data_IF_042275206020
#
_entry.id   IF_042275206020
#
_cell.length_a   1.000
_cell.length_b   1.000
_cell.length_c   1.000
_cell.angle_alpha   90.00
_cell.angle_beta   90.00
_cell.angle_gamma   90.00
#
_symmetry.space_group_name_H-M   'P 1'
#
loop_
_entity.id
_entity.type
_entity.pdbx_description
1 polymer ?
#
# COMPACT_ATOMS: atom_id res chain seq x y z
N UNK A 1 -24.72 17.49 -18.13
CA UNK A 1 -23.84 16.68 -18.35
C UNK A 1 -22.95 15.86 -17.48
N UNK A 2 -22.57 14.30 -18.16
CA UNK A 2 -23.07 14.02 -19.12
C UNK A 2 -22.36 12.87 -19.76
N UNK A 3 -22.31 11.88 -18.81
CA UNK A 3 -22.16 10.28 -19.33
C UNK A 3 -21.08 9.77 -19.55
N UNK A 4 -20.94 8.76 -18.75
CA UNK A 4 -19.55 7.40 -19.09
C UNK A 4 -18.47 7.36 -17.98
N UNK A 5 -18.87 6.93 -17.05
CA UNK A 5 -18.22 6.13 -16.56
C UNK A 5 -18.25 4.22 -16.19
N UNK A 6 -18.80 4.22 -16.80
CA UNK A 6 -19.23 2.42 -17.68
C UNK A 6 -18.50 1.86 -19.00
N UNK A 7 -17.52 2.62 -19.02
CA UNK A 7 -16.66 2.20 -20.25
C UNK A 7 -14.92 2.02 -19.97
N UNK A 8 -14.32 2.25 -19.00
CA UNK A 8 -13.31 2.46 -18.78
C UNK A 8 -13.47 0.53 -18.13
N UNK A 9 -12.96 -0.28 -19.09
CA UNK A 9 -12.38 -1.32 -19.42
C UNK A 9 -11.83 -2.44 -17.70
N UNK A 10 -12.20 -3.76 -17.62
CA UNK A 10 -12.91 -4.52 -18.64
C UNK A 10 -11.69 -4.87 -19.42
N UNK A 11 -9.74 -4.83 -19.16
CA UNK A 11 -8.82 -5.76 -19.61
C UNK A 11 -7.96 -5.78 -18.23
N UNK A 12 -7.64 -6.93 -17.54
CA UNK A 12 -8.04 -7.95 -17.22
C UNK A 12 -7.42 -8.75 -16.25
N UNK A 13 -8.84 -9.75 -15.42
CA UNK A 13 -8.22 -10.46 -14.99
C UNK A 13 -9.47 -11.06 -14.28
N UNK A 14 -9.93 -12.72 -15.08
CA UNK A 14 -11.11 -12.79 -14.04
C UNK A 14 -11.59 -13.53 -13.08
N UNK A 15 -10.65 -13.98 -12.43
CA UNK A 15 -10.04 -14.44 -11.31
C UNK A 15 -9.70 -13.54 -9.58
N UNK A 16 -10.03 -12.26 -9.69
CA UNK A 16 -10.06 -11.58 -8.53
C UNK A 16 -11.49 -11.37 -7.84
N UNK A 17 -12.24 -11.54 -8.98
CA UNK A 17 -14.11 -11.31 -8.32
C UNK A 17 -14.15 -12.43 -7.05
N UNK A 18 -13.77 -13.35 -6.92
CA UNK A 18 -14.17 -14.55 -6.37
C UNK A 18 -13.47 -14.20 -4.52
N UNK A 19 -12.60 -14.17 -4.87
CA UNK A 19 -12.12 -13.57 -3.06
C UNK A 19 -12.34 -12.85 -2.68
N UNK A 20 -12.92 -11.44 -2.78
CA UNK A 20 -13.51 -10.87 -2.10
C UNK A 20 -15.20 -11.48 -1.26
N UNK A 21 -15.58 -12.25 -1.42
CA UNK A 21 -16.60 -12.49 -1.76
C UNK A 21 -16.93 -13.36 0.12
N UNK A 22 -15.83 -13.59 0.79
CA UNK A 22 -15.73 -13.68 2.23
C UNK A 22 -15.28 -12.74 2.77
N UNK A 23 -16.33 -11.38 3.45
CA UNK A 23 -16.19 -11.19 4.46
C UNK A 23 -17.29 -10.86 5.07
N UNK A 24 -17.95 -11.36 6.25
CA UNK A 24 -18.67 -11.28 7.21
C UNK A 24 -18.02 -10.80 8.51
N UNK A 25 -16.93 -9.64 8.69
CA UNK A 25 -16.70 -8.76 9.50
C UNK A 25 -17.43 -7.81 9.87
N UNK A 26 -17.70 -7.88 11.21
CA UNK A 26 -18.60 -6.65 11.81
C UNK A 26 -18.86 -5.74 12.09
N UNK A 27 -18.18 -4.87 11.25
CA UNK A 27 -18.10 -3.56 11.23
C UNK A 27 -18.21 -2.57 9.95
N UNK A 28 -19.04 -1.23 10.29
CA UNK A 28 -19.25 -0.75 9.11
C UNK A 28 -18.01 -0.39 7.74
N UNK A 29 -19.31 -0.51 6.44
CA UNK A 29 -18.83 0.30 5.27
C UNK A 29 -16.97 0.29 4.85
N UNK A 30 -16.14 -0.69 4.83
CA UNK A 30 -15.31 -0.45 4.46
C UNK A 30 -14.99 -1.84 3.06
N UNK A 31 -16.02 -1.97 2.48
CA UNK A 31 -15.76 -3.17 1.78
C UNK A 31 -14.85 -3.37 0.16
N UNK A 32 -14.43 -2.36 -0.05
CA UNK A 32 -13.63 -1.85 -0.97
C UNK A 32 -12.24 -1.84 -0.77
N UNK A 33 -11.82 -1.68 0.11
CA UNK A 33 -10.45 -1.28 0.27
C UNK A 33 -9.38 -2.69 0.46
N UNK A 34 -10.02 -3.59 0.52
CA UNK A 34 -8.86 -4.64 1.07
C UNK A 34 -8.36 -5.56 -0.16
N UNK A 35 -9.37 -5.51 -1.26
CA UNK A 35 -8.96 -6.16 -2.63
C UNK A 35 -7.98 -4.95 -3.74
N UNK A 36 -8.11 -3.97 -3.21
CA UNK A 36 -7.89 -3.26 -3.91
C UNK A 36 -6.51 -2.91 -3.40
N UNK A 37 -5.94 -3.35 -2.29
CA UNK A 37 -4.57 -3.34 -1.78
C UNK A 37 -4.04 -4.52 -2.32
N UNK A 38 -4.19 -5.74 -2.20
CA UNK A 38 -3.95 -6.86 -2.76
C UNK A 38 -3.87 -6.89 -4.36
N UNK A 39 -4.25 -6.54 -4.77
CA UNK A 39 -4.16 -5.84 -6.33
C UNK A 39 -3.20 -4.92 -6.73
N UNK A 40 -2.61 -4.13 -5.77
CA UNK A 40 -1.71 -3.51 -6.05
C UNK A 40 -0.43 -3.84 -5.64
N UNK A 41 -0.54 -4.73 -4.39
CA UNK A 41 0.72 -5.66 -4.03
C UNK A 41 0.98 -6.99 -4.90
N UNK A 42 -0.16 -7.14 -6.20
CA UNK A 42 0.27 -8.30 -6.90
C UNK A 42 1.16 -7.48 -7.57
N UNK A 43 0.11 -6.64 -8.53
CA UNK A 43 0.88 -5.66 -9.57
C UNK A 43 2.38 -5.33 -9.08
N UNK A 44 3.10 -4.31 -7.94
CA UNK A 44 4.11 -4.65 -7.38
C UNK A 44 4.91 -5.61 -7.24
N UNK A 45 4.49 -7.00 -7.53
CA UNK A 45 4.99 -8.41 -7.37
C UNK A 45 5.79 -8.63 -6.06
N UNK A 46 4.85 -8.32 -5.25
CA UNK A 46 5.35 -8.34 -3.78
C UNK A 46 4.63 -9.67 -3.64
N UNK A 47 3.50 -9.98 -4.05
CA UNK A 47 2.10 -10.83 -3.26
C UNK A 47 2.10 -11.56 -4.53
N UNK A 48 2.25 -12.78 -4.77
CA UNK A 48 1.71 -13.98 -5.90
C UNK A 48 0.03 -14.46 -5.09
N UNK A 49 -1.06 -14.33 -6.36
CA UNK A 49 -1.91 -15.27 -5.83
C UNK A 49 -2.22 -16.34 -6.25
N UNK A 50 -2.67 -17.58 -5.05
CA UNK A 50 -2.09 -18.84 -6.07
C UNK A 50 -3.78 -19.51 -5.84
N UNK A 51 -3.92 -20.03 -7.40
CA UNK A 51 -5.00 -20.54 -7.71
C UNK A 51 -4.92 -21.84 -6.97
N UNK A 52 -6.34 -22.52 -6.71
CA UNK A 52 -6.83 -23.50 -5.76
C UNK A 52 -7.18 -24.01 -4.59
N UNK A 53 -7.95 -24.65 -4.00
CA UNK A 53 -8.99 -25.38 -2.94
C UNK A 53 -8.10 -24.59 -1.67
N UNK A 54 -8.32 -23.49 -1.25
CA UNK A 54 -7.36 -22.87 -0.36
C UNK A 54 -6.76 -21.98 -0.31
N UNK A 55 -7.03 -21.05 -1.97
CA UNK A 55 -6.11 -20.20 -2.53
C UNK A 55 -6.11 -18.80 -1.74
N UNK A 56 -5.17 -18.10 -1.91
CA UNK A 56 -4.74 -16.58 -1.09
C UNK A 56 -3.92 -16.28 -1.64
N UNK A 57 -3.25 -15.40 -0.93
CA UNK A 57 -2.01 -14.29 -1.30
C UNK A 57 -0.59 -14.95 -0.75
N UNK A 58 0.22 -15.19 -1.32
CA UNK A 58 1.59 -15.43 -0.66
C UNK A 58 2.88 -14.42 -1.29
N UNK A 59 3.85 -14.21 -0.20
CA UNK A 59 4.92 -13.65 -0.57
C UNK A 59 5.40 -13.86 -2.04
N UNK A 60 6.09 -13.34 -2.92
CA UNK A 60 6.78 -13.87 -4.22
C UNK A 60 8.27 -13.96 -3.62
N UNK A 61 8.26 -13.19 -2.99
CA UNK A 61 10.03 -13.24 -2.33
C UNK A 61 9.96 -13.91 -0.90
N UNK A 62 11.14 -14.23 0.15
CA UNK A 62 10.91 -14.51 1.23
C UNK A 62 10.90 -12.88 1.57
N UNK A 63 10.24 -13.04 3.13
CA UNK A 63 9.76 -12.30 4.19
C UNK A 63 11.09 -11.32 4.48
N UNK A 64 12.19 -11.92 4.24
CA UNK A 64 13.47 -11.07 5.12
C UNK A 64 14.04 -9.94 3.81
N UNK A 65 13.52 -10.04 2.19
CA UNK A 65 14.11 -9.55 1.18
C UNK A 65 12.83 -8.85 0.73
N UNK A 66 11.57 -8.27 1.53
CA UNK A 66 10.81 -7.22 1.37
C UNK A 66 10.94 -6.25 2.04
N UNK A 67 11.53 -5.02 1.97
CA UNK A 67 11.92 -3.93 3.08
C UNK A 67 10.04 -3.00 2.95
N UNK A 68 9.93 -2.48 4.43
CA UNK A 68 9.10 -1.48 4.23
C UNK A 68 8.51 -0.34 3.39
N UNK A 69 9.73 0.03 2.81
CA UNK A 69 9.72 0.79 1.80
C UNK A 69 8.60 0.83 0.45
N UNK A 70 9.12 -0.50 -0.28
CA UNK A 70 8.38 -0.83 -0.98
C UNK A 70 7.11 -1.63 -0.86
N UNK A 71 6.80 -1.88 0.36
CA UNK A 71 5.42 -2.13 0.52
C UNK A 71 4.36 -0.84 0.95
N UNK A 72 4.99 0.13 1.26
CA UNK A 72 4.43 1.79 1.07
C UNK A 72 4.15 2.20 -0.26
N UNK A 73 5.20 2.38 -1.10
CA UNK A 73 5.43 2.43 -2.97
C UNK A 73 4.74 1.87 -3.55
N UNK A 74 4.42 0.60 -3.41
CA UNK A 74 3.54 -0.01 -3.73
C UNK A 74 1.76 -0.33 -4.07
N UNK A 75 1.73 0.34 -2.13
CA UNK A 75 0.19 1.09 -1.75
C UNK A 75 -0.04 2.02 -1.96
N UNK A 76 0.93 3.29 -2.01
CA UNK A 76 0.34 5.03 -2.02
C UNK A 76 0.92 5.35 -3.06
N UNK A 77 2.02 4.65 -3.90
CA UNK A 77 2.60 5.04 -5.25
C UNK A 77 3.84 6.19 -4.66
N UNK A 78 4.65 6.14 -5.30
CA UNK A 78 5.71 7.27 -5.43
C UNK A 78 5.68 8.71 -5.44
N UNK A 79 4.36 8.55 -4.45
CA UNK A 79 3.86 10.43 -4.44
C UNK A 79 4.94 10.98 -3.28
N UNK A 80 5.56 12.20 -3.54
CA UNK A 80 6.12 13.62 -2.55
C UNK A 80 5.44 13.44 -1.37
N UNK A 81 6.35 13.13 -0.54
CA UNK A 81 5.31 13.98 1.39
C UNK A 81 4.77 15.16 1.38
N UNK A 82 5.94 15.91 0.22
CA UNK A 82 5.43 17.23 0.55
C UNK A 82 5.82 18.00 -1.35
N UNK A 83 4.94 18.79 -1.36
CA UNK A 83 4.71 19.58 -2.68
C UNK A 83 4.87 20.87 -2.96
N UNK A 84 5.93 21.39 -2.95
CA UNK A 84 6.07 22.53 -2.89
C UNK A 84 4.95 23.63 -3.85
N UNK A 85 4.22 24.35 -3.60
CA UNK A 85 3.36 25.38 -4.01
C UNK A 85 4.33 26.56 -4.58
N UNK A 86 5.16 27.20 -4.81
CA UNK A 86 6.03 28.25 -5.29
C UNK A 86 5.39 29.48 -4.49
N UNK A 87 5.73 29.65 -2.89
CA UNK A 87 5.17 30.36 -2.15
C UNK A 87 6.06 31.85 -2.74
N UNK A 88 7.18 31.22 -2.63
CA UNK A 88 8.33 32.62 -2.79
C UNK A 88 7.74 33.49 -4.23
N UNK A 89 7.36 32.77 -5.20
CA UNK A 89 6.88 33.48 -6.18
C UNK A 89 5.53 34.54 -6.33
N UNK A 90 4.87 33.61 -5.17
CA UNK A 90 3.53 34.36 -5.12
C UNK A 90 3.43 35.50 -3.76
N UNK A 91 4.67 35.89 -3.16
CA UNK A 91 4.84 36.65 -2.05
C UNK A 91 3.96 37.42 -2.15
N UNK A 92 3.23 37.95 -1.16
CA UNK A 92 2.61 39.58 -1.07
C UNK A 92 3.79 40.75 -1.06
N UNK A 93 4.52 40.75 -0.41
CA UNK A 93 5.79 41.15 0.15
C UNK A 93 5.90 42.16 -1.27
N UNK A 94 6.42 41.09 -2.31
CA UNK A 94 7.16 41.86 -4.15
C UNK A 94 6.31 42.60 -4.57
N UNK A 95 4.77 42.74 -4.35
CA UNK A 95 3.81 43.03 -5.22
C UNK A 95 3.83 42.06 -6.59
N UNK A 96 3.81 43.47 -7.36
CA UNK A 96 4.13 43.03 -9.15
C UNK A 96 5.31 42.26 -9.41
N UNK A 97 6.55 42.87 -8.45
CA UNK A 97 7.60 42.16 -9.45
C UNK A 97 8.60 41.23 -8.05
N UNK A 98 8.59 40.01 -8.20
CA UNK A 98 9.47 39.14 -8.18
C UNK A 98 11.22 39.17 -8.10
N UNK A 99 11.92 39.73 -7.07
CA UNK A 99 13.21 39.84 -7.02
C UNK A 99 13.67 38.60 -8.02
N UNK A 100 15.00 38.12 -9.24
CA UNK A 100 14.95 37.04 -9.51
C UNK A 100 15.93 35.91 -8.22
N UNK A 101 16.42 36.33 -7.03
CA UNK A 101 17.24 36.20 -5.93
C UNK A 101 15.71 35.16 -5.32
N UNK A 102 14.61 35.89 -4.85
CA UNK A 102 13.30 35.04 -4.23
C UNK A 102 13.04 33.86 -5.30
N UNK A 103 13.45 34.11 -6.40
CA UNK A 103 13.06 32.57 -7.06
C UNK A 103 13.89 31.99 -7.65
N UNK A 104 15.17 32.22 -8.08
CA UNK A 104 16.29 31.40 -8.24
C UNK A 104 16.62 30.52 -7.08
N UNK A 105 16.55 28.84 -7.89
CA UNK A 105 17.15 27.71 -6.68
C UNK A 105 15.98 26.71 -6.09
N UNK A 106 16.10 26.00 -5.24
CA UNK A 106 15.25 25.31 -4.27
C UNK A 106 15.12 26.12 -3.26
N UNK A 107 13.82 26.49 -2.98
CA UNK A 107 13.48 27.28 -1.45
C UNK A 107 13.97 26.37 -0.21
N UNK A 108 15.05 26.88 0.61
CA UNK A 108 15.92 26.51 1.63
C UNK A 108 14.52 25.30 2.93
N UNK A 109 13.23 26.04 2.81
CA UNK A 109 12.04 24.81 3.15
C UNK A 109 12.23 23.55 2.45
N UNK A 110 11.84 23.69 1.44
CA UNK A 110 12.07 22.54 0.07
C UNK A 110 13.31 21.63 0.18
N UNK A 111 14.09 22.42 0.51
CA UNK A 111 15.39 21.09 0.47
C UNK A 111 15.44 20.59 1.68
N UNK A 112 14.65 21.36 3.16
CA UNK A 112 14.93 20.54 4.25
C UNK A 112 13.60 19.33 4.29
N UNK A 113 12.68 20.08 3.54
CA UNK A 113 11.63 18.95 3.44
C UNK A 113 11.95 17.45 2.52
N UNK A 114 12.59 17.77 1.62
CA UNK A 114 13.51 16.73 0.58
C UNK A 114 14.35 15.98 1.48
N UNK A 115 15.03 16.59 1.96
CA UNK A 115 15.68 15.52 2.95
C UNK A 115 15.07 15.02 4.42
N UNK A 116 14.19 16.10 5.21
CA UNK A 116 13.41 15.06 5.87
C UNK A 116 12.58 13.75 4.95
N UNK A 117 11.76 13.77 4.01
CA UNK A 117 11.42 12.53 3.17
C UNK A 117 12.65 11.78 3.07
N UNK A 118 13.54 12.17 2.40
CA UNK A 118 14.55 11.15 2.05
C UNK A 118 14.84 10.21 3.44
N UNK A 119 15.20 11.07 5.09
CA UNK A 119 15.71 10.26 5.87
C UNK A 119 14.57 9.55 6.31
N UNK A 120 13.00 9.73 5.90
CA UNK A 120 12.06 8.83 6.67
C UNK A 120 12.09 7.43 5.45
N UNK A 121 12.56 7.56 4.02
CA UNK A 121 12.73 6.67 3.21
C UNK A 121 13.42 5.35 3.26
N UNK A 122 14.87 6.64 3.84
CA UNK A 122 15.83 5.40 4.48
C UNK A 122 16.08 4.84 5.58
N UNK A 123 14.95 5.29 6.49
CA UNK A 123 14.55 4.56 8.16
C UNK A 123 13.74 3.24 7.61
N UNK A 124 12.52 3.40 6.64
CA UNK A 124 11.51 2.53 6.16
C UNK A 124 12.60 1.56 5.51
N UNK A 125 13.14 1.84 4.33
CA UNK A 125 14.14 0.91 3.22
C UNK A 125 15.21 -0.13 4.40
N UNK A 126 15.34 0.58 5.82
CA UNK A 126 16.15 -0.58 6.64
C UNK A 126 15.70 -1.95 7.35
N UNK A 127 14.28 -1.59 7.06
CA UNK A 127 13.34 -2.82 7.77
C UNK A 127 12.91 -3.60 7.05
N UNK A 128 12.72 -4.47 7.05
CA UNK A 128 12.34 -5.47 6.31
C UNK A 128 10.64 -6.58 7.21
N UNK A 129 10.19 -6.77 5.88
CA UNK A 129 8.71 -7.63 6.78
C UNK A 129 9.09 -9.03 7.81
N UNK A 130 9.96 -9.30 8.01
CA UNK A 130 10.79 -10.07 8.63
C UNK A 130 11.53 -9.26 10.17
N UNK A 131 12.14 -8.43 9.98
CA UNK A 131 12.28 -7.81 10.58
C UNK A 131 10.95 -7.15 11.55
N UNK A 132 10.11 -6.69 10.79
CA UNK A 132 8.38 -6.14 11.51
C UNK A 132 8.20 -7.49 11.92
N UNK A 133 8.18 -8.85 11.88
CA UNK A 133 7.59 -9.69 12.20
C UNK A 133 8.22 -10.09 13.72
N UNK A 134 9.85 -9.74 13.95
CA UNK A 134 10.00 -9.83 14.86
C UNK A 134 9.64 -8.95 15.88
N UNK A 135 9.95 -7.91 15.86
CA UNK A 135 9.42 -6.49 16.68
C UNK A 135 7.66 -7.08 17.19
N UNK A 136 6.86 -7.92 16.30
CA UNK A 136 5.64 -8.12 17.03
C UNK A 136 5.51 -9.40 17.89
N UNK A 137 6.53 -9.95 17.59
CA UNK A 137 6.63 -11.17 18.06
C UNK A 137 7.10 -10.79 18.99
N UNK A 138 8.14 -10.30 19.55
CA UNK A 138 8.82 -9.66 21.03
C UNK A 138 7.17 -9.31 21.90
N UNK A 139 6.31 -8.45 21.33
CA UNK A 139 4.92 -7.56 22.24
C UNK A 139 4.58 -9.08 22.48
N UNK A 140 4.02 -9.80 21.80
CA UNK A 140 2.82 -10.68 21.70
C UNK A 140 3.39 -12.01 22.31
N UNK A 141 1.93 -12.33 23.01
CA UNK A 141 2.23 -14.09 23.47
C UNK A 141 2.34 -14.76 22.87
N UNK A 142 3.14 -16.16 23.13
CA UNK A 142 3.57 -17.16 22.26
C UNK A 142 2.72 -17.60 21.26
N UNK A 143 1.01 -17.84 21.92
CA UNK A 143 0.62 -18.47 21.17
C UNK A 143 -0.83 -17.68 20.05
N UNK A 144 -0.21 -16.64 20.61
CA UNK A 144 -1.04 -15.36 19.66
C UNK A 144 -0.91 -16.35 18.03
N UNK A 145 0.19 -16.07 17.74
CA UNK A 145 0.39 -16.40 16.08
C UNK A 145 -0.10 -17.53 15.70
N UNK A 146 -0.37 -18.91 16.25
CA UNK A 146 -1.49 -19.84 16.32
C UNK A 146 -2.66 -19.36 16.11
N UNK A 147 -2.99 -18.85 17.04
CA UNK A 147 -4.60 -18.26 17.56
C UNK A 147 -5.00 -17.55 15.89
N UNK A 148 -3.96 -16.58 15.54
CA UNK A 148 -4.47 -15.84 14.47
C UNK A 148 -4.42 -16.89 13.36
N UNK A 149 -2.92 -17.72 12.49
CA UNK A 149 -3.42 -19.01 11.62
C UNK A 149 -4.79 -19.54 11.74
N UNK A 150 -5.30 -20.28 12.77
CA UNK A 150 -6.46 -20.92 13.30
C UNK A 150 -7.71 -20.07 12.94
N UNK A 151 -7.69 -18.64 13.12
CA UNK A 151 -8.85 -17.61 12.70
C UNK A 151 -8.87 -17.60 11.32
N UNK A 152 -7.75 -17.38 10.58
CA UNK A 152 -7.13 -17.16 9.02
C UNK A 152 -8.18 -19.00 8.37
N UNK A 153 -7.81 -20.07 8.78
CA UNK A 153 -7.56 -21.44 8.68
C UNK A 153 -9.32 -21.56 8.78
N UNK A 154 -9.98 -20.92 9.91
CA UNK A 154 -11.64 -21.34 10.17
C UNK A 154 -12.79 -20.22 8.85
N UNK A 155 -12.13 -19.40 8.30
CA UNK A 155 -12.16 -18.26 7.34
C UNK A 155 -12.17 -18.69 6.06
N UNK A 156 -10.98 -19.64 5.65
CA UNK A 156 -11.10 -19.95 4.32
C UNK A 156 -11.91 -20.77 3.83
N UNK A 157 -12.70 -20.80 2.59
CA UNK A 157 -14.06 -21.43 2.67
C UNK A 157 -13.82 -22.82 2.18
N UNK A 158 -14.19 -23.48 2.50
CA UNK A 158 -14.17 -24.91 2.10
C UNK A 158 -15.70 -24.99 1.03
N UNK A 159 -15.24 -24.80 -0.30
CA UNK A 159 -15.93 -25.50 -1.61
C UNK A 159 -16.05 -26.57 -2.02
N UNK A 160 -17.18 -26.94 -0.76
CA UNK A 160 -17.22 -28.83 -1.19
C UNK A 160 -17.05 -29.01 -2.89
N UNK A 161 -16.35 -30.02 -2.91
CA UNK A 161 -16.16 -31.04 -3.98
C UNK A 161 -17.52 -31.31 -4.69
N UNK A 162 -18.00 -30.80 -6.07
CA UNK A 162 -19.23 -31.20 -6.58
C UNK A 162 -19.07 -32.72 -7.14
N UNK A 163 -19.35 -33.48 -6.35
CA UNK A 163 -19.21 -35.06 -7.19
C UNK A 163 -19.96 -35.28 -8.28
N UNK A 164 -19.25 -35.25 -9.47
CA UNK A 164 -19.61 -36.09 -10.60
C UNK A 164 -20.01 -37.40 -10.41
#
# INVERSE_FOLDING_TARGET
MGKRWEQACCVGSAEAKQFCRLDRLPTGDRRGIRCELFTKLQKAGIVVARKGIGGGFALALPATDVTAVEVVEAVDGRKALFECKGIRAQCARFGDRTPAWAVDGVCSIHALMLEAEQRARDAMAAHTLASIKGRVSTKTPKDHTGRVQEWLAARTPRRGRRRS
#
